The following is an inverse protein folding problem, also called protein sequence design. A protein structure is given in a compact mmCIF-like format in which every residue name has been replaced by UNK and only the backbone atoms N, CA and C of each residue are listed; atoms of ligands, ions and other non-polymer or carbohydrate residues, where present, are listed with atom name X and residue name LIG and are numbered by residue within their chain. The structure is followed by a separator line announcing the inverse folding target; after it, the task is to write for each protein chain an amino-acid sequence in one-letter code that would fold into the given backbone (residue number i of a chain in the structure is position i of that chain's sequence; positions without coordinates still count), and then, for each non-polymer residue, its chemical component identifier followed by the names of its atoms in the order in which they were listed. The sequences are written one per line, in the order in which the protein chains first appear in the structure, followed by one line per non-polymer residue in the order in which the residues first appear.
data_IF_684430953414
#
_entry.id   IF_684430953414
#
_cell.length_a   1.000
_cell.length_b   1.000
_cell.length_c   1.000
_cell.angle_alpha   90.00
_cell.angle_beta   90.00
_cell.angle_gamma   90.00
#
_symmetry.space_group_name_H-M   'P 1'
#
loop_
_entity.id
_entity.type
_entity.pdbx_description
1 polymer ?
#
# COMPACT_ATOMS: atom_id res chain seq x y z
N UNK A 1 -11.84 2.06 4.99
CA UNK A 1 -13.32 1.09 5.02
C UNK A 1 -13.14 -0.56 4.53
N UNK A 2 -12.00 -1.22 5.42
CA UNK A 2 -11.57 -2.46 5.85
C UNK A 2 -12.38 -2.98 7.22
N UNK A 3 -12.86 -2.29 8.03
CA UNK A 3 -13.78 -2.36 9.41
C UNK A 3 -14.32 -3.90 8.81
N UNK A 4 -13.75 -4.77 9.33
CA UNK A 4 -14.71 -6.15 9.56
C UNK A 4 -14.05 -7.34 9.01
N UNK A 5 -12.95 -7.02 7.83
CA UNK A 5 -12.17 -7.73 7.53
C UNK A 5 -10.64 -8.05 8.41
N UNK A 6 -10.29 -9.46 8.71
CA UNK A 6 -9.69 -9.90 9.24
C UNK A 6 -8.22 -9.76 8.24
N UNK A 7 -7.96 -8.79 7.07
CA UNK A 7 -7.46 -9.01 5.78
C UNK A 7 -5.95 -8.08 6.28
N UNK A 8 -4.92 -8.71 6.69
CA UNK A 8 -3.89 -8.89 6.78
C UNK A 8 -3.42 -8.02 5.72
N UNK A 9 -2.89 -7.15 4.97
CA UNK A 9 -2.12 -6.33 3.85
C UNK A 9 -0.60 -6.53 3.70
N UNK A 10 -0.30 -7.04 2.82
CA UNK A 10 1.03 -7.25 2.35
C UNK A 10 1.70 -6.18 1.71
N UNK A 11 2.59 -5.87 3.05
CA UNK A 11 3.84 -4.99 1.91
C UNK A 11 4.50 -5.47 1.01
N UNK A 12 5.05 -5.30 -0.09
CA UNK A 12 5.72 -5.86 -1.23
C UNK A 12 6.89 -5.16 -1.19
N UNK A 13 8.06 -5.43 -1.99
CA UNK A 13 9.12 -4.90 -2.68
C UNK A 13 9.26 -4.24 -3.76
N UNK A 14 8.36 -5.07 -4.54
CA UNK A 14 8.32 -4.95 -6.05
C UNK A 14 6.70 -4.36 -6.28
N UNK A 15 6.23 -3.27 -7.40
CA UNK A 15 5.13 -3.27 -7.58
C UNK A 15 4.46 -4.24 -8.68
N UNK A 16 4.65 -5.46 -8.33
CA UNK A 16 4.29 -6.90 -8.69
C UNK A 16 3.16 -7.80 -7.95
N UNK A 17 2.47 -8.69 -8.58
CA UNK A 17 1.60 -9.43 -7.66
C UNK A 17 2.19 -10.94 -7.19
N UNK A 18 3.50 -11.12 -7.71
CA UNK A 18 4.20 -11.83 -7.47
C UNK A 18 5.57 -11.79 -6.76
N UNK A 19 5.62 -10.28 -6.05
CA UNK A 19 6.28 -9.69 -5.14
C UNK A 19 7.26 -10.19 -3.94
N UNK A 20 8.33 -9.58 -3.75
CA UNK A 20 8.50 -10.53 -2.15
C UNK A 20 7.75 -9.79 -0.95
N UNK A 21 7.49 -10.57 -0.38
CA UNK A 21 6.47 -9.72 1.43
C UNK A 21 8.03 -9.35 1.78
N UNK A 22 7.72 -7.73 2.61
CA UNK A 22 8.73 -6.95 3.26
C UNK A 22 7.83 -7.47 4.93
N UNK A 23 7.17 -7.10 4.60
CA UNK A 23 6.10 -6.77 6.23
C UNK A 23 4.54 -6.79 5.81
N UNK A 24 4.27 -6.94 6.75
CA UNK A 24 2.57 -7.48 7.15
C UNK A 24 2.00 -6.41 7.77
N UNK A 25 0.47 -5.78 7.11
CA UNK A 25 0.02 -4.57 7.79
C UNK A 25 -1.06 -4.78 8.41
N UNK A 26 -1.03 -4.33 9.86
CA UNK A 26 -2.40 -4.48 10.55
C UNK A 26 -3.32 -3.93 10.00
N UNK A 27 -4.80 -4.31 10.11
CA UNK A 27 -6.11 -3.85 10.15
C UNK A 27 -5.83 -2.05 10.90
N UNK A 28 -6.28 -1.17 9.73
CA UNK A 28 -6.21 0.34 10.62
C UNK A 28 -4.48 1.11 10.76
N UNK A 29 -4.00 -0.01 10.22
CA UNK A 29 -2.58 1.23 10.55
C UNK A 29 -2.24 2.45 9.04
N UNK A 30 -1.86 3.60 9.43
CA UNK A 30 -1.64 4.73 9.11
C UNK A 30 -0.17 4.85 8.71
N UNK A 31 0.17 5.23 7.20
CA UNK A 31 1.20 5.37 6.49
C UNK A 31 1.36 6.74 5.62
N UNK A 32 2.33 6.69 4.78
CA UNK A 32 2.62 7.92 4.19
C UNK A 32 2.65 7.25 2.96
N UNK A 33 2.23 8.17 1.82
CA UNK A 33 2.09 7.97 0.49
C UNK A 33 3.21 8.14 -0.08
N UNK A 34 4.39 7.74 -0.61
CA UNK A 34 5.10 8.42 -1.56
C UNK A 34 4.95 8.48 -2.93
N UNK A 35 4.63 7.73 -3.37
CA UNK A 35 4.18 7.71 -4.99
C UNK A 35 3.06 6.65 -5.72
N UNK A 36 2.19 7.42 -6.54
CA UNK A 36 1.27 6.15 -6.76
C UNK A 36 1.65 6.39 -8.71
N UNK A 37 1.69 5.16 -9.27
CA UNK A 37 1.21 5.27 -10.75
C UNK A 37 0.07 5.13 -11.61
N UNK A 38 -0.81 5.05 -10.59
CA UNK A 38 -2.16 4.50 -10.67
C UNK A 38 -2.78 3.31 -10.98
N UNK A 39 -1.57 2.07 -10.81
CA UNK A 39 -1.92 0.46 -10.00
C UNK A 39 -1.04 0.66 -8.90
N UNK A 40 -0.31 0.90 -8.52
CA UNK A 40 0.00 0.91 -7.43
C UNK A 40 0.77 2.13 -6.69
N UNK A 41 1.21 2.05 -5.51
CA UNK A 41 1.48 2.87 -4.26
C UNK A 41 2.58 2.36 -3.61
N UNK A 42 3.48 3.41 -3.59
CA UNK A 42 4.72 2.69 -2.75
C UNK A 42 4.70 3.89 -1.23
N UNK A 43 4.71 3.04 -0.62
CA UNK A 43 4.28 3.42 0.92
C UNK A 43 5.37 3.18 2.16
N UNK A 44 5.44 4.20 3.00
CA UNK A 44 6.07 4.04 4.44
C UNK A 44 5.05 3.80 5.48
N UNK A 45 5.80 3.12 6.65
CA UNK A 45 4.77 2.58 7.43
C UNK A 45 6.29 1.80 8.65
N UNK A 46 6.17 2.76 9.57
CA UNK A 46 6.62 2.63 10.61
C UNK A 46 8.26 2.33 10.51
N UNK A 47 9.23 2.95 8.78
CA UNK A 47 10.41 2.64 8.95
C UNK A 47 10.14 1.88 7.17
N UNK A 48 9.26 1.15 7.56
CA UNK A 48 9.33 0.23 6.39
C UNK A 48 8.74 0.65 4.55
N UNK A 49 9.84 0.72 4.06
CA UNK A 49 8.78 1.20 2.70
C UNK A 49 8.62 0.37 2.03
N UNK A 50 7.97 -0.26 1.02
CA UNK A 50 7.23 -0.88 0.03
C UNK A 50 6.24 -0.62 -0.83
N UNK A 51 5.77 -1.65 -1.66
CA UNK A 51 4.38 -1.49 -2.30
C UNK A 51 2.92 -2.30 -1.92
N UNK A 52 2.05 -1.14 -2.52
CA UNK A 52 0.42 -1.68 -2.64
C UNK A 52 0.13 -1.39 -3.36
N UNK A 53 -0.94 -2.22 -4.16
CA UNK A 53 -1.83 -2.33 -4.99
C UNK A 53 -3.02 -0.64 -4.60
N UNK A 54 -3.05 0.00 -5.55
CA UNK A 54 -3.53 1.40 -5.27
C UNK A 54 -4.90 1.17 -4.92
N UNK A 55 -5.59 -0.21 -5.05
CA UNK A 55 -7.35 -0.13 -4.76
C UNK A 55 -7.21 -1.02 -3.58
N UNK A 56 -6.27 -1.19 -2.26
CA UNK A 56 -5.97 -1.25 -1.05
C UNK A 56 -6.16 -0.35 -0.48
N UNK A 57 -5.36 1.08 -0.65
CA UNK A 57 -4.68 2.19 -0.26
C UNK A 57 -6.25 3.65 0.16
N UNK A 58 -6.44 3.62 1.19
CA UNK A 58 -7.46 4.41 1.49
C UNK A 58 -6.80 6.13 1.44
N UNK A 59 -7.26 7.04 0.66
CA UNK A 59 -6.15 8.36 0.67
C UNK A 59 -6.17 8.48 -0.89
N UNK A 60 -5.89 7.50 -1.45
CA UNK A 60 -4.89 7.22 -2.95
C UNK A 60 -7.11 7.03 -3.78
N UNK A 61 -7.42 7.82 -4.75
CA UNK A 61 -8.72 7.75 -5.65
C UNK A 61 -7.95 6.97 -7.02
N UNK A 62 -8.82 6.17 -7.43
CA UNK A 62 -8.59 4.98 -8.48
C UNK A 62 -8.32 5.66 -9.43
N UNK A 63 -7.00 5.10 -10.29
CA UNK A 63 -5.79 5.85 -11.09
C UNK A 63 -5.08 7.46 -10.86
N UNK A 64 -5.27 8.11 -9.06
CA UNK A 64 -4.65 8.86 -8.91
C UNK A 64 -3.15 8.84 -8.98
N UNK A 65 -2.23 9.83 -9.54
CA UNK A 65 -0.87 9.47 -9.41
C UNK A 65 -0.65 10.24 -8.95
N UNK A 66 0.05 10.08 -7.68
CA UNK A 66 0.69 11.02 -6.21
C UNK A 66 1.86 11.03 -7.28
N UNK A 67 2.84 12.02 -6.89
CA UNK A 67 4.25 12.60 -7.34
C UNK A 67 3.96 13.42 -6.18
N UNK A 68 5.26 13.11 -5.67
CA UNK A 68 6.42 13.87 -4.71
C UNK A 68 7.60 14.34 -5.40
#
# INVERSE_FOLDING_TARGET
WQRGKDARVNLLDDPAKDAGVIAILEPGVMGTIKSCDGQWCEMTFDGHTGWLAQSLVWGAYPGEKVKN
#
